data_IF_191092687136
#
_entry.id   IF_191092687136
#
_cell.length_a   1.000
_cell.length_b   1.000
_cell.length_c   1.000
_cell.angle_alpha   90.00
_cell.angle_beta   90.00
_cell.angle_gamma   90.00
#
_symmetry.space_group_name_H-M   'P 1'
#
loop_
_entity.id
_entity.type
_entity.pdbx_description
1 polymer ?
#
# COMPACT_ATOMS: atom_id res chain seq x y z
N UNK A 1 11.40 -2.50 0.30
CA UNK A 1 12.30 -2.14 1.37
C UNK A 1 11.98 -3.38 2.32
N UNK A 2 12.79 -4.54 1.78
CA UNK A 2 12.17 -5.84 2.66
C UNK A 2 13.12 -6.42 3.79
N UNK A 3 12.38 -6.96 4.98
CA UNK A 3 13.40 -7.07 6.09
C UNK A 3 13.56 -6.16 7.02
N UNK A 4 12.68 -4.99 6.72
CA UNK A 4 13.15 -3.37 7.27
C UNK A 4 12.41 -4.12 8.97
N UNK A 5 13.76 -3.42 9.98
CA UNK A 5 13.42 -3.70 11.21
C UNK A 5 12.38 -2.08 11.85
N UNK A 6 12.03 -2.40 13.07
CA UNK A 6 11.29 -1.16 13.50
C UNK A 6 11.78 0.24 13.68
N UNK A 7 12.79 0.37 13.15
CA UNK A 7 14.01 1.55 13.15
C UNK A 7 13.79 2.21 12.00
N UNK A 8 13.72 1.72 11.01
CA UNK A 8 13.58 1.81 9.63
C UNK A 8 12.12 2.41 9.06
N UNK A 9 10.92 1.61 10.00
CA UNK A 9 9.74 2.10 9.41
C UNK A 9 9.53 3.45 10.54
N UNK A 10 9.81 3.39 11.92
CA UNK A 10 9.83 4.83 12.47
C UNK A 10 10.57 6.12 11.38
N UNK A 11 11.89 5.93 11.28
CA UNK A 11 12.28 6.42 9.93
C UNK A 11 11.95 7.07 9.11
N UNK A 12 11.42 6.22 8.32
CA UNK A 12 9.96 6.54 7.18
C UNK A 12 8.59 7.35 7.39
N UNK A 13 8.23 6.77 8.64
CA UNK A 13 7.04 8.28 9.08
C UNK A 13 7.59 9.39 9.30
N UNK A 14 8.79 9.25 9.77
CA UNK A 14 9.48 11.10 10.13
C UNK A 14 9.47 11.29 8.97
N UNK A 15 10.31 11.14 8.17
CA UNK A 15 10.64 11.03 6.75
C UNK A 15 8.85 11.15 5.78
N UNK A 16 7.88 11.21 5.49
CA UNK A 16 6.96 11.20 4.87
C UNK A 16 6.48 12.38 4.78
N UNK A 17 6.34 13.34 6.14
CA UNK A 17 5.67 14.88 5.14
C UNK A 17 6.71 15.36 4.41
N UNK A 18 8.05 15.24 3.99
CA UNK A 18 8.85 15.54 2.83
C UNK A 18 8.93 14.89 1.80
N UNK A 19 8.11 13.91 1.77
CA UNK A 19 7.88 13.04 0.36
C UNK A 19 7.14 13.48 -0.55
N UNK A 20 7.05 13.66 -1.33
CA UNK A 20 6.05 13.61 -2.06
C UNK A 20 4.74 13.01 -2.62
N UNK A 21 3.27 12.98 -2.39
CA UNK A 21 2.52 12.28 -2.31
C UNK A 21 2.62 10.74 -3.17
N UNK A 22 3.06 11.21 -4.72
CA UNK A 22 3.07 10.27 -5.86
C UNK A 22 4.33 9.54 -5.34
N UNK A 23 5.27 10.07 -4.53
CA UNK A 23 6.62 8.99 -4.10
C UNK A 23 6.30 8.10 -3.08
N UNK A 24 4.97 8.46 -2.31
CA UNK A 24 4.55 7.60 -1.16
C UNK A 24 4.01 6.55 -1.70
N UNK A 25 3.39 6.73 -2.85
CA UNK A 25 2.59 5.14 -3.12
C UNK A 25 3.41 4.29 -3.95
N UNK A 26 4.67 4.92 -4.26
CA UNK A 26 5.76 3.45 -5.07
C UNK A 26 6.42 2.98 -3.98
N UNK A 27 6.34 3.89 -2.90
CA UNK A 27 7.59 2.97 -1.52
C UNK A 27 6.69 2.61 -0.93
N UNK A 28 7.10 0.97 -0.81
CA UNK A 28 6.49 -0.21 0.22
C UNK A 28 7.45 -0.81 0.84
N UNK A 29 7.71 -0.31 2.44
CA UNK A 29 8.01 -0.64 3.43
C UNK A 29 7.61 -2.06 4.37
N UNK A 30 8.44 -3.42 4.22
CA UNK A 30 7.90 -4.16 4.99
C UNK A 30 8.75 -5.04 5.89
N UNK A 31 8.11 -5.78 6.71
CA UNK A 31 9.20 -6.43 7.74
C UNK A 31 9.32 -7.58 7.33
N UNK A 32 8.59 -8.35 6.58
CA UNK A 32 9.00 -9.92 6.34
C UNK A 32 10.45 -9.72 4.96
N UNK A 33 10.78 -10.54 4.87
CA UNK A 33 12.30 -11.36 4.19
C UNK A 33 11.39 -11.10 2.48
N UNK A 34 10.25 -12.10 2.85
CA UNK A 34 9.35 -11.99 1.68
C UNK A 34 8.45 -11.64 1.36
N UNK A 35 7.94 -11.14 0.03
CA UNK A 35 6.66 -9.98 -0.06
C UNK A 35 5.87 -10.59 -1.32
N UNK A 36 4.52 -11.21 -1.51
CA UNK A 36 3.60 -11.73 -1.75
C UNK A 36 3.54 -10.69 -3.71
N UNK A 37 3.63 -9.19 -3.23
CA UNK A 37 3.26 -8.12 -3.95
C UNK A 37 4.82 -7.95 -5.26
N UNK A 38 6.20 -8.38 -4.37
CA UNK A 38 7.06 -8.55 -4.80
C UNK A 38 6.85 -9.94 -6.46
N UNK A 39 6.95 -11.03 -5.69
CA UNK A 39 6.34 -12.47 -6.52
C UNK A 39 5.29 -12.48 -7.61
N UNK A 40 4.43 -11.40 -7.34
CA UNK A 40 3.29 -10.94 -8.48
C UNK A 40 3.74 -10.40 -9.46
N UNK A 41 4.96 -9.47 -9.16
CA UNK A 41 5.52 -8.50 -9.56
C UNK A 41 6.91 -8.41 -10.55
N UNK A 42 7.35 -9.29 -9.92
CA UNK A 42 8.83 -10.10 -10.17
C UNK A 42 8.51 -11.72 -10.61
N UNK A 43 9.40 -11.77 -11.79
CA UNK A 43 9.21 -13.31 -12.26
C UNK A 43 10.44 -14.21 -11.28
N UNK A 44 9.70 -15.43 -10.92
CA UNK A 44 10.52 -16.02 -9.96
C UNK A 44 11.93 -16.56 -10.28
N UNK A 45 12.01 -16.91 -11.64
CA UNK A 45 13.12 -16.95 -12.35
C UNK A 45 14.52 -15.74 -12.02
N UNK A 46 13.94 -14.03 -12.01
CA UNK A 46 14.94 -13.29 -11.43
C UNK A 46 15.02 -13.11 -9.83
N UNK A 47 14.26 -13.60 -9.42
CA UNK A 47 14.19 -12.99 -8.05
C UNK A 47 14.96 -13.99 -7.60
N UNK A 48 15.81 -13.30 -6.38
CA UNK A 48 17.12 -14.18 -5.58
C UNK A 48 15.87 -15.15 -4.70
N UNK A 49 16.85 -16.53 -4.25
CA UNK A 49 16.13 -17.59 -3.46
C UNK A 49 16.19 -16.85 -1.82
N UNK A 50 16.58 -16.19 -1.35
CA UNK A 50 16.63 -15.54 -0.06
C UNK A 50 15.34 -14.36 -0.07
N UNK A 51 14.97 -14.04 -1.30
CA UNK A 51 13.47 -13.55 -1.30
C UNK A 51 12.43 -14.54 -1.95
N UNK A 52 12.48 -15.16 -2.11
CA UNK A 52 11.79 -16.73 -2.17
C UNK A 52 11.34 -16.32 -3.61
N UNK A 53 12.33 -16.57 -4.86
CA UNK A 53 12.72 -16.77 -6.13
C UNK A 53 13.42 -18.28 -6.04
N UNK A 54 13.90 -18.09 -7.37
CA UNK A 54 14.54 -19.51 -7.94
C UNK A 54 16.30 -19.10 -8.48
N UNK A 55 16.01 -17.83 -8.72
CA UNK A 55 17.76 -16.96 -9.27
C UNK A 55 18.66 -17.22 -7.57
N UNK A 56 20.01 -17.74 -8.32
CA UNK A 56 21.04 -17.77 -7.03
C UNK A 56 21.07 -16.44 -6.81
N UNK A 57 21.25 -16.71 -4.90
CA UNK A 57 21.96 -15.49 -4.01
C UNK A 57 23.10 -15.00 -4.73
N UNK A 58 23.21 -13.52 -4.99
CA UNK A 58 24.34 -12.74 -5.51
C UNK A 58 25.18 -12.76 -4.21
N UNK A 59 26.53 -13.36 -4.04
CA UNK A 59 27.82 -13.18 -3.05
C UNK A 59 28.61 -12.18 -3.19
N UNK A 60 28.58 -11.60 -4.35
CA UNK A 60 29.74 -10.91 -5.18
C UNK A 60 28.55 -9.17 -5.47
N UNK A 61 28.21 -8.57 -4.60
CA UNK A 61 28.04 -6.88 -5.56
C UNK A 61 29.07 -6.24 -5.85
N UNK A 62 30.16 -6.19 -6.04
CA UNK A 62 30.97 -5.41 -6.35
C UNK A 62 32.47 -6.15 -7.58
N UNK A 63 32.38 -5.91 -9.10
CA UNK A 63 31.61 -4.80 -9.63
C UNK A 63 30.05 -4.90 -10.05
N UNK A 64 29.52 -4.03 -10.57
CA UNK A 64 27.90 -4.39 -10.48
C UNK A 64 28.21 -5.59 -11.89
N UNK A 65 27.37 -6.78 -11.83
CA UNK A 65 27.75 -7.77 -13.12
C UNK A 65 25.77 -7.73 -13.49
N UNK A 66 25.54 -7.44 -14.44
CA UNK A 66 24.80 -7.10 -15.18
C UNK A 66 24.22 -8.70 -15.64
N UNK A 67 23.44 -9.38 -15.31
CA UNK A 67 22.52 -11.06 -15.46
C UNK A 67 22.80 -10.90 -16.83
N UNK A 68 23.77 -12.07 -17.04
CA UNK A 68 23.26 -12.19 -19.04
C UNK A 68 22.09 -12.43 -19.46
N UNK A 69 21.98 -12.53 -20.67
CA UNK A 69 20.76 -12.23 -21.48
C UNK A 69 19.73 -13.85 -21.28
N UNK A 70 20.69 -14.89 -20.28
CA UNK A 70 20.41 -16.35 -20.04
C UNK A 70 18.94 -16.10 -18.84
N UNK A 71 19.15 -15.00 -18.07
CA UNK A 71 18.21 -15.15 -16.96
C UNK A 71 17.09 -13.75 -18.03
N UNK A 72 17.11 -13.47 -18.66
CA UNK A 72 15.87 -12.48 -19.73
C UNK A 72 15.32 -13.97 -19.64
N UNK A 73 14.08 -13.76 -19.37
CA UNK A 73 13.12 -14.67 -20.01
C UNK A 73 12.79 -13.99 -21.62
N UNK A 74 13.01 -14.67 -22.42
CA UNK A 74 12.11 -14.71 -23.86
C UNK A 74 11.20 -14.14 -23.83
N UNK A 75 10.93 -13.00 -24.41
CA UNK A 75 9.49 -12.76 -24.44
C UNK A 75 8.26 -13.64 -25.16
N UNK A 76 8.83 -14.47 -25.99
CA UNK A 76 8.09 -15.61 -26.69
C UNK A 76 7.86 -16.83 -25.80
N UNK A 77 8.91 -16.71 -24.39
CA UNK A 77 7.96 -18.08 -23.36
C UNK A 77 7.20 -16.73 -22.08
N UNK A 78 7.10 -15.49 -22.28
CA UNK A 78 6.18 -14.70 -21.10
C UNK A 78 5.06 -14.76 -22.04
N UNK A 79 3.90 -15.85 -22.07
CA UNK A 79 2.69 -16.27 -22.24
C UNK A 79 2.38 -15.89 -20.89
N UNK A 80 2.01 -14.48 -20.64
CA UNK A 80 0.94 -13.63 -19.90
C UNK A 80 0.08 -13.77 -20.94
N UNK A 81 -1.21 -14.45 -20.15
CA UNK A 81 -1.79 -15.46 -20.16
C UNK A 81 -2.55 -14.13 -21.17
N UNK A 82 -3.18 -14.16 -22.62
CA UNK A 82 -3.77 -13.10 -23.42
C UNK A 82 -5.62 -12.68 -22.87
N UNK A 83 -5.54 -13.15 -22.00
CA UNK A 83 -7.32 -13.27 -21.10
C UNK A 83 -7.25 -11.77 -20.32
N UNK A 84 -5.62 -11.69 -20.02
CA UNK A 84 -5.86 -10.11 -18.97
C UNK A 84 -5.24 -8.96 -19.94
N UNK A 85 -5.34 -8.74 -20.85
CA UNK A 85 -5.35 -7.56 -21.95
C UNK A 85 -6.58 -6.91 -22.32
N UNK A 86 -7.47 -7.84 -22.54
CA UNK A 86 -8.80 -7.74 -23.19
C UNK A 86 -9.77 -6.41 -22.37
N UNK A 87 -9.75 -6.21 -21.14
CA UNK A 87 -10.32 -5.55 -20.25
C UNK A 87 -9.90 -4.12 -20.38
N UNK A 88 -8.53 -3.91 -20.38
CA UNK A 88 -8.11 -2.18 -20.84
C UNK A 88 -8.08 -1.95 -21.92
N UNK A 89 -8.97 -2.31 -23.27
CA UNK A 89 -8.56 -1.86 -24.46
C UNK A 89 -10.16 -1.23 -25.22
N UNK A 90 -11.22 -1.58 -23.67
CA UNK A 90 -12.28 -1.13 -23.92
C UNK A 90 -12.83 0.15 -23.92
N UNK A 91 -12.25 0.99 -23.20
CA UNK A 91 -12.24 2.31 -22.74
C UNK A 91 -11.88 3.55 -23.31
N UNK A 92 -11.03 3.54 -24.43
CA UNK A 92 -10.58 3.82 -25.49
C UNK A 92 -10.80 5.03 -26.48
N UNK A 93 -12.10 4.82 -27.02
CA UNK A 93 -12.27 4.56 -28.32
C UNK A 93 -13.98 5.43 -28.01
N UNK A 94 -13.78 6.40 -26.83
CA UNK A 94 -14.61 7.83 -27.54
C UNK A 94 -13.91 8.79 -26.77
N UNK A 95 -12.92 9.47 -27.03
CA UNK A 95 -12.71 10.48 -26.52
C UNK A 95 -11.86 11.47 -27.46
N UNK A 96 -13.00 12.31 -28.08
CA UNK A 96 -12.47 13.23 -28.86
C UNK A 96 -11.53 14.20 -28.58
N UNK A 97 -10.13 14.29 -28.68
CA UNK A 97 -9.02 14.87 -28.65
C UNK A 97 -9.32 16.74 -28.91
N UNK A 98 -9.84 17.53 -27.23
CA UNK A 98 -9.51 18.56 -27.58
C UNK A 98 -8.39 19.49 -28.42
N UNK A 99 -8.81 20.08 -29.73
CA UNK A 99 -7.62 20.69 -30.41
C UNK A 99 -7.12 21.39 -29.64
N UNK A 100 -5.70 21.61 -29.60
CA UNK A 100 -4.68 22.71 -29.14
C UNK A 100 -4.75 23.80 -29.68
N UNK A 101 -5.39 24.98 -28.99
CA UNK A 101 -5.43 26.37 -29.41
C UNK A 101 -4.01 26.82 -29.12
N UNK A 102 -3.20 27.05 -30.03
CA UNK A 102 -2.21 27.95 -29.93
C UNK A 102 -2.39 29.43 -29.28
N UNK A 103 -2.24 29.52 -28.06
CA UNK A 103 -2.22 30.74 -27.24
C UNK A 103 -0.82 31.19 -27.43
N UNK A 104 -0.76 32.54 -28.11
CA UNK A 104 0.93 32.58 -28.08
C UNK A 104 0.74 33.56 -26.71
N UNK A 105 1.38 33.46 -25.76
CA UNK A 105 1.99 34.19 -24.69
C UNK A 105 2.94 35.25 -25.21
N UNK A 106 2.80 36.43 -25.33
CA UNK A 106 3.77 37.56 -26.10
C UNK A 106 4.32 37.86 -24.31
N UNK A 107 5.40 38.05 -23.89
CA UNK A 107 6.32 38.48 -22.96
C UNK A 107 6.39 40.21 -22.65
N UNK A 108 5.43 40.58 -22.45
CA UNK A 108 5.67 42.00 -21.35
C UNK A 108 5.23 42.42 -19.68
N UNK A 109 6.61 41.84 -19.25
CA UNK A 109 6.99 42.55 -18.11
C UNK A 109 6.33 44.01 -17.77
N UNK A 110 5.22 44.03 -16.49
CA UNK A 110 5.45 45.21 -15.71
C UNK A 110 6.15 45.44 -14.56
N UNK A 111 7.23 45.34 -14.19
CA UNK A 111 7.56 46.34 -12.33
C UNK A 111 6.12 47.20 -12.17
N UNK A 112 5.71 46.99 -11.24
CA UNK A 112 5.19 47.90 -10.13
C UNK A 112 4.99 47.49 -8.48
N UNK A 113 5.15 48.56 -7.74
CA UNK A 113 5.03 48.36 -6.34
C UNK A 113 4.58 47.60 -5.50
N UNK A 114 5.30 47.64 -4.53
CA UNK A 114 4.64 47.29 -3.15
C UNK A 114 3.78 48.41 -2.25
N UNK A 115 2.70 47.32 -2.31
CA UNK A 115 1.30 48.26 -1.30
C UNK A 115 1.42 46.90 0.03
N UNK A 116 1.38 47.47 1.06
CA UNK A 116 0.66 47.18 2.31
C UNK A 116 -0.51 46.45 1.77
N UNK A 117 -1.19 45.14 2.81
CA UNK A 117 -2.77 45.19 3.52
C UNK A 117 -2.99 43.53 4.06
N UNK A 118 -3.22 43.48 5.48
CA UNK A 118 -4.23 42.77 6.15
C UNK A 118 -3.98 41.50 6.20
N UNK A 119 -3.47 40.77 7.30
CA UNK A 119 -4.09 39.96 7.91
C UNK A 119 -5.13 39.36 7.78
N UNK A 120 -5.58 38.29 6.69
CA UNK A 120 -6.52 37.69 6.73
C UNK A 120 -6.15 36.40 7.81
N UNK A 121 -7.28 36.34 9.20
CA UNK A 121 -7.55 35.24 9.76
C UNK A 121 -8.25 34.30 8.77
N UNK A 122 -7.56 33.33 8.23
CA UNK A 122 -7.94 32.15 7.39
C UNK A 122 -8.75 30.84 8.61
N UNK A 123 -9.97 31.79 8.76
CA UNK A 123 -10.69 30.22 9.66
C UNK A 123 -10.40 28.32 8.39
N UNK A 124 -9.95 27.88 8.54
CA UNK A 124 -9.23 26.61 8.19
C UNK A 124 -10.73 26.03 8.03
N UNK A 125 -11.72 26.05 7.44
CA UNK A 125 -12.76 25.24 7.50
C UNK A 125 -12.13 23.47 6.11
N UNK A 126 -11.45 22.71 7.35
CA UNK A 126 -10.55 21.34 6.65
C UNK A 126 -11.56 20.76 5.50
N UNK A 127 -11.56 20.77 4.62
CA UNK A 127 -12.74 19.65 3.75
C UNK A 127 -11.56 18.62 3.88
N UNK A 128 -12.29 17.57 4.38
CA UNK A 128 -11.51 16.24 4.70
C UNK A 128 -11.30 15.29 3.13
N UNK A 129 -10.27 15.36 3.38
CA UNK A 129 -9.84 14.56 1.82
C UNK A 129 -10.36 13.24 1.41
N UNK A 130 -10.39 12.60 0.94
CA UNK A 130 -11.49 11.62 0.40
C UNK A 130 -10.59 10.36 1.36
N UNK A 131 -9.36 10.57 1.31
CA UNK A 131 -8.34 9.43 1.95
C UNK A 131 -8.65 9.23 3.68
N UNK A 132 -9.07 10.37 4.16
CA UNK A 132 -8.85 10.16 5.43
C UNK A 132 -10.35 9.14 6.01
N UNK A 133 -11.28 9.65 4.99
CA UNK A 133 -12.10 8.46 5.43
C UNK A 133 -12.16 6.83 5.56
N UNK A 134 -11.14 6.72 4.40
CA UNK A 134 -10.61 5.23 3.89
C UNK A 134 -10.15 4.84 5.44
N UNK A 135 -9.25 4.93 5.89
CA UNK A 135 -8.45 5.08 7.65
C UNK A 135 -9.72 4.84 8.66
N UNK A 136 -10.67 5.69 8.98
CA UNK A 136 -11.92 5.85 9.91
C UNK A 136 -12.70 4.46 9.86
N UNK A 137 -12.79 4.01 8.35
CA UNK A 137 -13.49 2.84 8.07
C UNK A 137 -12.63 1.37 8.65
N UNK A 138 -11.58 1.40 8.24
CA UNK A 138 -10.82 0.18 8.83
C UNK A 138 -10.97 0.27 10.52
N UNK A 139 -10.69 1.18 11.41
CA UNK A 139 -10.39 1.59 12.91
C UNK A 139 -12.00 0.95 13.52
N UNK A 140 -13.24 1.52 12.39
CA UNK A 140 -14.23 1.03 12.78
C UNK A 140 -15.00 -0.56 13.30
N UNK A 141 -14.16 -0.87 12.10
CA UNK A 141 -14.21 -2.38 11.96
C UNK A 141 -14.01 -3.32 12.75
N UNK A 142 -12.22 -2.87 13.07
CA UNK A 142 -11.28 -3.37 13.52
C UNK A 142 -11.94 -3.24 15.42
N UNK A 143 -12.30 -2.45 16.32
CA UNK A 143 -13.31 -2.11 17.11
C UNK A 143 -14.73 -2.74 17.43
N UNK A 144 -15.23 -3.33 16.05
CA UNK A 144 -16.37 -3.76 15.98
C UNK A 144 -15.77 -5.46 16.46
N UNK A 145 -14.95 -5.71 15.50
CA UNK A 145 -14.53 -7.19 16.05
C UNK A 145 -14.35 -7.95 17.44
N UNK A 146 -13.24 -6.92 17.96
CA UNK A 146 -12.88 -7.02 19.24
C UNK A 146 -13.90 -6.88 20.39
N UNK A 147 -15.06 -6.43 19.92
CA UNK A 147 -16.15 -6.12 21.07
C UNK A 147 -16.73 -8.12 20.65
N UNK A 148 -17.00 -8.16 19.38
CA UNK A 148 -17.68 -9.77 19.36
C UNK A 148 -16.42 -10.45 19.71
N UNK A 149 -15.58 -10.47 19.71
CA UNK A 149 -14.70 -11.67 20.35
C UNK A 149 -14.83 -11.52 22.10
N UNK A 150 -14.57 -10.21 22.40
CA UNK A 150 -14.73 -10.19 24.28
C UNK A 150 -16.00 -10.80 24.64
N UNK A 151 -16.99 -10.40 24.08
CA UNK A 151 -18.57 -11.14 24.66
C UNK A 151 -18.82 -12.77 24.04
N UNK A 152 -18.34 -13.26 23.03
CA UNK A 152 -18.01 -14.93 22.88
C UNK A 152 -17.13 -15.61 23.89
N UNK A 153 -16.20 -15.30 24.09
CA UNK A 153 -15.57 -15.35 25.17
C UNK A 153 -15.80 -15.72 26.67
N UNK A 154 -16.78 -14.41 26.91
CA UNK A 154 -17.61 -14.45 28.25
C UNK A 154 -18.98 -15.53 27.96
N UNK A 155 -19.50 -15.00 27.01
CA UNK A 155 -20.21 -16.35 27.30
C UNK A 155 -19.85 -17.83 27.43
N UNK A 156 -18.73 -18.33 26.76
CA UNK A 156 -18.19 -19.75 27.38
C UNK A 156 -17.35 -19.77 28.72
N UNK A 157 -17.11 -18.84 29.18
CA UNK A 157 -17.16 -18.69 30.74
C UNK A 157 -18.37 -19.07 31.15
N UNK A 158 -19.21 -18.50 30.77
CA UNK A 158 -20.29 -18.97 31.64
C UNK A 158 -21.43 -20.32 31.92
N UNK A 159 -21.01 -21.11 30.62
CA UNK A 159 -21.23 -21.85 30.43
C UNK A 159 -20.67 -22.74 31.12
N UNK A 160 -18.75 -22.85 30.88
CA UNK A 160 -18.34 -23.23 32.10
C UNK A 160 -18.89 -23.53 33.59
N UNK A 161 -18.62 -22.49 34.10
CA UNK A 161 -19.34 -22.98 35.67
C UNK A 161 -20.80 -23.08 35.75
N UNK A 162 -21.78 -23.24 34.57
CA UNK A 162 -22.79 -24.15 34.74
C UNK A 162 -23.15 -25.35 34.29
N UNK A 163 -21.75 -25.94 33.88
CA UNK A 163 -21.97 -27.37 34.13
C UNK A 163 -20.80 -28.20 35.07
N UNK A 164 -20.12 -27.12 36.17
CA UNK A 164 -20.30 -27.80 37.34
C UNK A 164 -21.21 -27.59 38.42
N UNK A 165 -21.89 -26.81 38.38
CA UNK A 165 -23.01 -26.67 39.46
C UNK A 165 -24.08 -28.29 39.03
N UNK A 166 -24.09 -28.30 38.05
CA UNK A 166 -24.98 -29.42 37.72
C UNK A 166 -24.33 -30.52 37.87
N UNK A 167 -22.96 -30.75 38.31
CA UNK A 167 -22.54 -31.91 38.47
C UNK A 167 -22.91 -32.44 39.73
N UNK A 168 -22.47 -31.26 40.47
CA UNK A 168 -22.65 -31.14 42.31
C UNK A 168 -23.74 -32.25 42.36
N UNK A 169 -25.20 -32.09 41.88
CA UNK A 169 -26.57 -32.54 42.50
C UNK A 169 -26.71 -34.36 42.03
N UNK A 170 -25.97 -34.87 41.93
CA UNK A 170 -26.22 -36.22 41.20
C UNK A 170 -25.54 -37.43 42.16
N UNK A 171 -24.63 -36.80 43.21
CA UNK A 171 -24.07 -38.21 43.96
C UNK A 171 -24.35 -37.81 45.42
N UNK A 172 -26.18 -37.74 45.64
CA UNK A 172 -26.84 -38.22 46.76
C UNK A 172 -28.34 -38.93 46.64
N UNK A 173 -27.81 -39.94 46.03
CA UNK A 173 -29.03 -41.11 45.66
C UNK A 173 -28.65 -42.33 46.27
#
# INVERSE_FOLDING_TARGET
MLGAGLIVKMMWNIAKPFVDPVTKTKVIIDGSHTNALLQERVHSQQLQKRHGGEAPDVTCFWPPYCPSDEYGVDPAKLSVGAADIEESKAELEDGKLPEETKTGSNVNEPQALLQDKKEVVVEKTGSKTSYDRYTEQAFVNNAKTKRKVKIMLNENLDKEKQADNQTSNCCCS
#
